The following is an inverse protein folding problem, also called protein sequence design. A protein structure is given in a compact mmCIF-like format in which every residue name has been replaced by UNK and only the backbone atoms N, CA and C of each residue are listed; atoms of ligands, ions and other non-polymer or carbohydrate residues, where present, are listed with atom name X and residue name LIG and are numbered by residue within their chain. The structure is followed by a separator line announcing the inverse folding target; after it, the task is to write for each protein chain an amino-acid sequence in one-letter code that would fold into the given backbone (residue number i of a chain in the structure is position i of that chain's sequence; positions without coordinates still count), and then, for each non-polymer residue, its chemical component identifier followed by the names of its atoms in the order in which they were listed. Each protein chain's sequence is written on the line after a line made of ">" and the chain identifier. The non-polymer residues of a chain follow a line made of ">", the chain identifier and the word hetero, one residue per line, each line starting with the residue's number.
data_IF_117217478572
#
_entry.id   IF_117217478572
#
_cell.length_a   1.000
_cell.length_b   1.000
_cell.length_c   1.000
_cell.angle_alpha   90.00
_cell.angle_beta   90.00
_cell.angle_gamma   90.00
#
_symmetry.space_group_name_H-M   'P 1'
#
loop_
_entity.id
_entity.type
_entity.pdbx_description
1 polymer ?
#
# COMPACT_ATOMS: atom_id res chain seq x y z
N UNK A 1 4.34 26.15 -12.13
CA UNK A 1 4.27 24.98 -11.08
C UNK A 1 3.16 25.02 -10.26
N UNK A 2 2.15 24.14 -9.64
CA UNK A 2 1.24 24.32 -8.96
C UNK A 2 2.46 24.35 -7.48
N UNK A 3 1.48 25.83 -6.63
CA UNK A 3 2.36 25.98 -5.20
C UNK A 3 3.12 24.57 -4.53
N UNK A 4 4.02 23.71 -3.87
CA UNK A 4 4.63 22.76 -3.32
C UNK A 4 3.62 22.83 -1.91
N UNK A 5 2.58 21.97 -1.61
CA UNK A 5 1.54 22.46 -0.29
C UNK A 5 2.66 21.67 0.50
N UNK A 6 2.93 22.51 1.66
CA UNK A 6 4.03 22.45 2.74
C UNK A 6 3.72 21.67 4.31
N UNK A 7 2.07 21.24 4.07
CA UNK A 7 1.61 20.75 4.79
C UNK A 7 1.43 19.21 4.37
N UNK A 8 1.25 19.14 3.26
CA UNK A 8 1.31 17.60 3.37
C UNK A 8 3.01 17.12 3.16
N UNK A 9 3.87 17.66 2.65
CA UNK A 9 5.26 17.45 2.60
C UNK A 9 5.49 17.02 4.62
N UNK A 10 5.16 18.22 5.06
CA UNK A 10 5.20 18.04 6.90
C UNK A 10 4.41 16.85 7.07
N UNK A 11 2.90 16.13 6.35
CA UNK A 11 2.58 14.84 7.12
C UNK A 11 3.33 13.54 6.59
N UNK A 12 3.55 13.91 5.45
CA UNK A 12 4.52 12.48 4.93
C UNK A 12 5.93 12.56 5.64
N UNK A 13 6.31 13.60 6.40
CA UNK A 13 7.36 13.63 7.52
C UNK A 13 6.78 13.09 8.86
N UNK A 14 6.08 12.97 9.00
CA UNK A 14 5.50 12.56 10.49
C UNK A 14 5.22 11.05 9.73
N UNK A 15 4.46 10.32 8.95
CA UNK A 15 3.70 9.57 8.70
C UNK A 15 5.13 8.56 8.30
N UNK A 16 6.83 9.13 8.14
CA UNK A 16 7.72 8.46 7.59
C UNK A 16 8.38 7.98 8.88
N UNK A 17 8.33 8.72 10.36
CA UNK A 17 8.53 8.44 11.30
C UNK A 17 7.97 7.48 11.81
N UNK A 18 6.58 7.60 12.06
CA UNK A 18 6.04 6.36 12.05
C UNK A 18 6.20 5.16 11.61
N UNK A 19 6.43 5.16 9.94
CA UNK A 19 6.98 3.63 9.62
C UNK A 19 8.03 3.38 10.39
N UNK A 20 8.82 4.34 10.40
CA UNK A 20 10.46 3.94 11.45
C UNK A 20 10.17 3.30 12.55
N UNK A 21 9.17 3.94 13.45
CA UNK A 21 8.97 3.57 14.76
C UNK A 21 8.29 2.27 14.31
N UNK A 22 7.69 1.72 13.84
CA UNK A 22 7.03 0.45 13.42
C UNK A 22 8.46 -0.82 13.12
N UNK A 23 9.10 -0.24 12.44
CA UNK A 23 10.20 -0.88 12.23
C UNK A 23 11.59 -0.75 13.25
N UNK A 24 11.63 -0.16 14.00
CA UNK A 24 12.63 -0.05 14.77
C UNK A 24 11.86 -1.08 16.39
N UNK A 25 10.21 -0.96 16.45
CA UNK A 25 9.72 -1.59 17.29
C UNK A 25 10.43 -3.51 17.03
N UNK A 26 9.87 -3.57 15.66
CA UNK A 26 10.09 -5.22 15.77
C UNK A 26 10.94 -5.86 16.04
N UNK A 27 12.49 -5.08 15.70
CA UNK A 27 13.72 -5.71 16.57
C UNK A 27 13.73 -5.88 18.14
N UNK A 28 12.89 -4.77 18.85
CA UNK A 28 12.46 -4.68 19.96
C UNK A 28 12.54 -5.76 20.71
N UNK A 29 11.41 -6.54 20.15
CA UNK A 29 10.87 -8.40 19.78
C UNK A 29 11.95 -8.84 20.12
N UNK A 30 13.44 -8.92 19.32
CA UNK A 30 14.06 -9.98 19.36
C UNK A 30 15.04 -10.04 20.23
N UNK A 31 15.09 -8.70 21.39
CA UNK A 31 15.72 -8.41 22.33
C UNK A 31 15.49 -9.65 23.49
N UNK A 32 16.17 -10.21 24.44
CA UNK A 32 16.51 -11.13 25.23
C UNK A 32 15.56 -10.96 26.41
N UNK A 33 15.34 -9.40 26.53
CA UNK A 33 14.22 -9.19 27.22
C UNK A 33 13.47 -7.87 26.99
N UNK A 34 12.65 -8.31 26.10
CA UNK A 34 11.79 -6.93 25.90
C UNK A 34 10.70 -6.24 26.39
N UNK A 35 10.71 -4.67 26.35
CA UNK A 35 10.05 -4.39 27.02
C UNK A 35 8.78 -3.98 26.39
N UNK A 36 8.06 -5.10 26.80
CA UNK A 36 6.64 -5.29 26.13
C UNK A 36 5.41 -3.98 26.10
N UNK A 37 5.73 -3.03 27.19
CA UNK A 37 4.88 -1.51 27.34
C UNK A 37 5.37 -1.01 26.27
N UNK A 38 6.14 -0.60 25.86
CA UNK A 38 6.80 0.45 25.12
C UNK A 38 7.04 0.03 23.61
N UNK A 39 7.15 -1.64 23.88
CA UNK A 39 7.01 -1.69 22.33
C UNK A 39 5.09 -2.04 21.99
N UNK A 40 4.55 -2.14 22.92
CA UNK A 40 2.97 -1.95 22.14
C UNK A 40 2.36 -0.34 21.77
N UNK A 41 3.42 0.10 23.02
CA UNK A 41 2.99 1.88 23.09
C UNK A 41 3.96 1.85 21.40
N UNK A 42 4.84 2.02 21.08
CA UNK A 42 5.56 2.27 19.77
C UNK A 42 4.69 1.88 18.36
N UNK A 43 4.10 0.44 18.83
CA UNK A 43 3.63 -0.24 17.82
C UNK A 43 2.21 0.52 17.41
N UNK A 44 1.33 1.11 18.35
CA UNK A 44 0.23 1.67 18.45
C UNK A 44 0.45 2.91 18.05
N UNK A 45 0.96 3.86 18.58
CA UNK A 45 1.54 4.95 17.58
C UNK A 45 1.93 5.43 16.50
N UNK A 46 2.46 4.66 16.15
CA UNK A 46 2.99 4.21 14.42
C UNK A 46 1.96 3.77 14.00
N UNK A 47 1.11 2.78 14.11
CA UNK A 47 0.14 2.21 12.87
C UNK A 47 -0.72 3.11 12.12
N UNK A 48 -1.31 4.39 11.98
CA UNK A 48 -1.20 5.51 11.57
C UNK A 48 -0.91 5.56 10.41
N UNK A 49 0.62 5.44 10.32
CA UNK A 49 1.46 5.65 9.04
C UNK A 49 0.70 4.94 7.66
N UNK A 50 0.86 4.02 7.66
CA UNK A 50 0.04 3.00 6.10
C UNK A 50 -1.17 3.33 6.05
N UNK A 51 -2.05 3.48 6.66
CA UNK A 51 -3.24 4.30 6.51
C UNK A 51 -3.42 5.80 5.75
N UNK A 52 -2.73 6.78 6.40
CA UNK A 52 -1.88 8.19 6.17
C UNK A 52 -1.74 8.27 4.98
N UNK A 53 -0.22 7.27 4.90
CA UNK A 53 0.06 7.80 3.00
C UNK A 53 -0.74 7.39 2.38
N UNK A 54 -1.85 6.23 2.35
CA UNK A 54 -3.18 6.27 1.51
C UNK A 54 -3.64 7.44 1.18
N UNK A 55 -4.17 7.82 2.28
CA UNK A 55 -4.97 8.84 2.43
C UNK A 55 -4.03 10.22 1.56
N UNK A 56 -3.04 10.73 1.92
CA UNK A 56 -2.44 11.45 1.81
C UNK A 56 -2.24 11.13 -0.15
N UNK A 57 -2.06 10.06 -0.39
CA UNK A 57 -1.73 9.40 -1.86
C UNK A 57 -2.91 9.77 -2.47
N UNK A 58 -4.14 9.54 -2.21
CA UNK A 58 -5.48 9.63 -2.39
C UNK A 58 -5.44 11.40 -2.96
N UNK A 59 -5.22 12.28 -1.36
CA UNK A 59 -5.50 13.37 -1.67
C UNK A 59 -4.83 13.72 -2.71
N UNK A 60 -3.64 14.06 -2.97
CA UNK A 60 -2.71 14.53 -3.84
C UNK A 60 -3.32 14.40 -5.34
N UNK A 61 -3.61 13.01 -5.48
CA UNK A 61 -4.29 12.29 -7.08
C UNK A 61 -5.53 13.12 -7.03
N UNK A 62 -6.66 13.57 -6.19
CA UNK A 62 -7.84 13.32 -6.40
C UNK A 62 -7.60 15.12 -6.40
N UNK A 63 -7.00 16.08 -5.62
CA UNK A 63 -6.50 17.47 -5.94
C UNK A 63 -5.95 17.67 -6.90
N UNK A 64 -5.01 17.38 -7.98
CA UNK A 64 -4.61 17.03 -9.06
C UNK A 64 -5.26 17.13 -10.12
N UNK A 65 -6.22 15.78 -10.17
CA UNK A 65 -7.26 15.39 -11.43
C UNK A 65 -8.82 15.13 -10.54
N UNK A 66 -9.14 16.40 -10.80
CA UNK A 66 -10.68 16.84 -10.14
C UNK A 66 -11.45 16.18 -11.51
N UNK A 67 -12.65 15.92 -10.85
CA UNK A 67 -14.01 14.97 -11.43
C UNK A 67 -14.02 15.48 -13.00
N UNK A 68 -14.10 16.34 -13.65
CA UNK A 68 -14.31 17.32 -14.58
C UNK A 68 -12.97 17.09 -15.63
N UNK A 69 -11.74 16.57 -15.21
CA UNK A 69 -10.92 16.78 -16.39
C UNK A 69 -10.59 15.21 -16.66
N UNK A 70 -10.04 15.10 -17.72
CA UNK A 70 -9.69 13.86 -18.44
C UNK A 70 -8.25 13.64 -18.20
N UNK A 71 -8.35 12.27 -17.34
CA UNK A 71 -6.95 11.87 -17.25
C UNK A 71 -5.63 11.28 -18.32
N UNK A 72 -4.66 11.91 -18.89
CA UNK A 72 -4.49 11.18 -20.15
C UNK A 72 -3.40 10.57 -19.41
N UNK A 73 -3.92 8.82 -19.71
CA UNK A 73 -3.27 7.66 -18.28
C UNK A 73 -2.29 7.33 -18.64
N UNK A 74 -1.54 7.28 -20.45
CA UNK A 74 0.24 6.92 -20.34
C UNK A 74 1.25 7.69 -19.89
N UNK A 75 0.76 9.84 -19.87
CA UNK A 75 2.05 10.31 -19.17
C UNK A 75 1.54 10.40 -17.61
N UNK A 76 0.31 9.89 -17.18
CA UNK A 76 0.38 9.67 -15.76
C UNK A 76 1.21 8.75 -15.47
N UNK A 77 0.73 7.32 -16.16
CA UNK A 77 1.07 6.26 -15.12
C UNK A 77 3.03 6.13 -15.58
N UNK A 78 3.44 6.70 -16.22
CA UNK A 78 5.13 7.15 -16.72
C UNK A 78 5.13 7.58 -15.81
N UNK A 79 4.94 8.84 -15.30
CA UNK A 79 5.35 9.78 -13.90
C UNK A 79 5.47 8.86 -12.70
N UNK A 80 4.37 8.33 -12.63
CA UNK A 80 4.22 7.63 -11.48
C UNK A 80 5.30 6.11 -11.22
N UNK A 81 5.23 5.59 -11.98
CA UNK A 81 6.04 4.43 -12.13
C UNK A 81 8.03 5.09 -12.36
N UNK A 82 7.99 6.34 -12.81
CA UNK A 82 9.43 6.71 -12.51
C UNK A 82 9.52 7.04 -11.08
N UNK A 83 8.55 7.61 -10.15
CA UNK A 83 8.59 8.74 -9.28
C UNK A 83 8.36 7.05 -7.81
N UNK A 84 7.86 6.22 -8.14
CA UNK A 84 7.29 5.23 -7.28
C UNK A 84 8.24 3.29 -7.52
N UNK A 85 7.34 3.58 -9.03
CA UNK A 85 7.89 1.99 -9.58
C UNK A 85 9.47 2.01 -9.31
N UNK A 86 10.43 2.78 -10.00
CA UNK A 86 11.69 2.50 -10.10
C UNK A 86 12.23 2.63 -8.93
N UNK A 87 11.99 3.42 -8.11
CA UNK A 87 12.59 3.03 -6.52
C UNK A 87 12.27 1.63 -5.88
N UNK A 88 11.01 1.50 -6.29
CA UNK A 88 10.78 0.22 -5.62
C UNK A 88 11.46 -1.03 -6.24
N UNK A 89 11.20 -0.97 -6.94
CA UNK A 89 12.45 -2.01 -8.51
C UNK A 89 13.60 -1.39 -7.77
N UNK A 90 14.35 -1.10 -7.81
CA UNK A 90 16.17 -0.58 -6.99
C UNK A 90 16.04 -0.83 -5.45
N UNK A 91 15.73 -0.55 -4.98
CA UNK A 91 15.31 -0.74 -3.21
C UNK A 91 14.98 -2.33 -3.49
N UNK A 92 14.13 -3.41 -4.01
CA UNK A 92 13.89 -4.14 -4.11
C UNK A 92 15.35 -5.50 -3.99
N UNK A 93 15.61 -4.80 -5.20
CA UNK A 93 16.92 -5.40 -5.93
C UNK A 93 17.66 -5.46 -4.93
N UNK A 94 18.14 -4.13 -4.39
CA UNK A 94 19.08 -4.15 -3.04
C UNK A 94 19.26 -4.68 -1.79
N UNK A 95 17.50 -4.74 -1.59
CA UNK A 95 17.58 -5.65 -0.58
C UNK A 95 17.32 -7.52 -0.88
N UNK A 96 17.68 -8.03 -1.91
CA UNK A 96 17.52 -9.06 -2.57
C UNK A 96 19.09 -9.60 -2.51
N UNK A 97 19.80 -8.57 -3.03
CA UNK A 97 21.50 -9.02 -2.81
C UNK A 97 21.84 -8.85 -1.59
N UNK A 98 21.38 -8.42 -0.83
CA UNK A 98 22.01 -8.11 0.75
C UNK A 98 21.67 -9.27 1.38
N UNK A 99 20.03 -9.59 1.16
CA UNK A 99 20.11 -11.25 1.87
C UNK A 99 20.84 -11.91 1.16
N UNK A 100 20.56 -12.24 0.20
CA UNK A 100 21.87 -13.15 -0.30
C UNK A 100 23.30 -13.18 -0.26
N UNK A 101 23.76 -11.67 -0.31
CA UNK A 101 25.20 -11.80 0.66
C UNK A 101 25.36 -12.42 2.21
N UNK A 102 24.07 -11.33 2.95
CA UNK A 102 24.34 -12.64 4.58
C UNK A 102 23.79 -13.28 4.60
N UNK A 103 23.21 -14.24 3.77
CA UNK A 103 22.57 -15.44 4.16
C UNK A 103 22.31 -16.18 2.69
N UNK A 104 23.79 -16.66 2.45
CA UNK A 104 23.75 -17.51 0.82
C UNK A 104 22.80 -18.71 0.69
N UNK A 105 22.45 -18.61 -0.33
CA UNK A 105 21.31 -19.54 -0.98
C UNK A 105 19.36 -19.27 -0.18
N UNK A 106 19.55 -17.98 0.57
CA UNK A 106 17.89 -17.79 0.55
C UNK A 106 17.49 -17.10 -0.32
N UNK A 107 17.53 -16.87 -1.43
CA UNK A 107 17.31 -16.59 -2.52
C UNK A 107 17.59 -17.39 -3.44
N UNK A 108 16.32 -17.73 -4.15
CA UNK A 108 16.68 -18.51 -5.29
C UNK A 108 16.06 -17.29 -6.68
N UNK A 109 17.76 -17.16 -7.33
CA UNK A 109 17.50 -16.17 -8.33
C UNK A 109 16.77 -16.45 -9.96
N UNK A 110 16.09 -17.65 -10.02
CA UNK A 110 15.66 -17.85 -11.04
C UNK A 110 14.79 -16.13 -11.38
N UNK A 111 14.84 -16.28 -12.49
CA UNK A 111 13.49 -14.90 -13.07
C UNK A 111 12.15 -14.87 -12.57
N UNK A 112 11.48 -16.27 -12.75
CA UNK A 112 10.34 -16.60 -12.38
C UNK A 112 10.11 -16.04 -10.69
N UNK A 113 11.05 -16.46 -9.85
CA UNK A 113 10.93 -16.12 -8.18
C UNK A 113 10.76 -14.73 -8.34
N UNK A 114 12.25 -14.17 -9.01
CA UNK A 114 12.12 -12.75 -8.45
C UNK A 114 11.19 -12.22 -9.35
N UNK A 115 10.27 -12.50 -10.40
CA UNK A 115 9.27 -11.27 -10.68
C UNK A 115 8.15 -12.00 -9.74
N UNK A 116 7.99 -12.99 -8.83
CA UNK A 116 7.02 -13.12 -7.82
C UNK A 116 7.60 -12.17 -6.82
N UNK A 117 8.58 -12.50 -6.45
CA UNK A 117 8.76 -11.72 -4.86
C UNK A 117 8.55 -10.40 -5.00
N UNK A 118 9.01 -9.58 -6.87
CA UNK A 118 8.61 -7.59 -6.86
C UNK A 118 7.47 -8.32 -7.41
N UNK A 119 6.29 -9.13 -7.75
CA UNK A 119 4.93 -8.69 -7.99
C UNK A 119 4.30 -8.80 -6.38
N UNK A 120 4.11 -9.30 -5.40
CA UNK A 120 3.93 -9.31 -4.08
C UNK A 120 4.38 -8.50 -2.93
N UNK A 121 5.74 -7.76 -3.48
CA UNK A 121 6.82 -6.79 -2.37
C UNK A 121 7.65 -7.68 -1.58
N UNK A 122 7.67 -9.06 -1.63
CA UNK A 122 8.37 -10.14 -0.84
C UNK A 122 10.04 -9.94 -0.24
N UNK A 123 10.13 -8.85 -1.48
CA UNK A 123 12.02 -8.80 -1.43
C UNK A 123 12.28 -7.76 0.00
N UNK A 124 11.34 -7.39 0.96
CA UNK A 124 11.36 -6.95 2.24
C UNK A 124 10.81 -6.58 2.39
N UNK A 125 9.11 -6.48 4.09
CA UNK A 125 8.39 -6.92 4.55
C UNK A 125 8.00 -5.77 4.42
N UNK A 126 8.14 -4.42 3.82
CA UNK A 126 7.71 -3.13 4.13
C UNK A 126 7.62 -2.99 3.10
N UNK A 127 8.12 -3.33 1.47
CA UNK A 127 8.03 -2.93 0.44
C UNK A 127 6.70 -3.33 -0.21
N UNK A 128 5.71 -4.39 0.17
CA UNK A 128 4.45 -4.57 -0.43
C UNK A 128 3.28 -3.10 -0.12
N UNK A 129 3.43 -2.38 0.67
CA UNK A 129 2.88 -0.78 0.76
C UNK A 129 3.02 -0.23 -0.86
N UNK A 130 4.21 -0.23 -1.27
CA UNK A 130 4.46 0.93 -2.65
C UNK A 130 3.98 -0.20 -3.77
N UNK A 131 3.43 -1.72 -3.78
CA UNK A 131 2.90 -2.75 -4.34
C UNK A 131 1.71 -2.43 -4.33
N UNK A 132 0.85 -2.58 -3.21
CA UNK A 132 -0.17 -1.95 -3.00
C UNK A 132 -0.51 -0.79 -3.63
N UNK A 133 0.46 0.56 -3.44
CA UNK A 133 0.31 1.88 -4.02
C UNK A 133 0.36 2.04 -5.60
N UNK A 134 1.44 1.07 -6.61
CA UNK A 134 1.38 1.00 -7.35
C UNK A 134 0.12 0.31 -8.31
N UNK A 135 -0.61 0.06 -7.35
CA UNK A 135 -2.15 -0.82 -7.71
C UNK A 135 -3.60 0.15 -8.08
N UNK A 136 -3.05 1.42 -6.74
CA UNK A 136 -3.83 2.47 -7.09
C UNK A 136 -3.65 3.01 -8.18
N UNK A 137 -2.32 3.13 -8.61
CA UNK A 137 -1.91 4.14 -10.08
C UNK A 137 -2.72 3.95 -10.84
N UNK A 138 -2.23 2.49 -11.24
CA UNK A 138 -2.62 1.61 -12.73
C UNK A 138 -4.18 1.75 -12.37
N UNK A 139 -4.71 1.76 -11.25
CA UNK A 139 -6.56 1.62 -11.13
C UNK A 139 -6.87 2.76 -10.87
N UNK A 140 -6.40 3.97 -11.07
CA UNK A 140 -6.90 5.19 -10.86
C UNK A 140 -7.88 5.59 -11.70
N UNK A 141 -7.81 5.79 -12.94
CA UNK A 141 -9.10 6.03 -13.63
C UNK A 141 -10.58 5.75 -13.23
N UNK A 142 -10.31 4.19 -12.85
CA UNK A 142 -12.10 3.46 -11.95
C UNK A 142 -12.28 4.22 -10.78
N UNK A 143 -10.96 4.60 -9.74
CA UNK A 143 -11.43 4.87 -8.58
C UNK A 143 -12.13 5.98 -8.58
N UNK A 144 -11.20 7.51 -10.17
CA UNK A 144 -11.69 8.73 -10.30
C UNK A 144 -13.34 8.78 -10.98
N UNK A 145 -13.84 7.68 -11.71
CA UNK A 145 -14.53 7.58 -11.85
C UNK A 145 -16.05 7.34 -10.76
N UNK A 146 -15.31 6.44 -9.65
CA UNK A 146 -16.10 5.96 -9.00
C UNK A 146 -16.32 7.49 -7.83
N UNK A 147 -15.39 8.01 -7.58
CA UNK A 147 -15.75 9.44 -7.16
C UNK A 147 -16.34 10.33 -8.11
N UNK A 148 -15.89 10.27 -9.09
CA UNK A 148 -17.44 12.02 -9.76
C UNK A 148 -18.71 11.22 -9.62
N UNK A 149 -18.89 9.98 -10.05
CA UNK A 149 -20.10 9.38 -9.85
C UNK A 149 -20.85 9.33 -7.95
N UNK A 150 -20.03 9.43 -7.29
CA UNK A 150 -20.78 9.61 -5.93
C UNK A 150 -20.73 11.57 -5.73
N UNK A 151 -20.30 11.91 -6.11
CA UNK A 151 -20.68 13.55 -6.52
C UNK A 151 -21.13 13.50 -7.16
N UNK A 152 -22.37 13.05 -8.33
CA UNK A 152 -22.90 13.24 -9.01
C UNK A 152 -24.65 12.70 -8.58
N UNK A 153 -24.24 11.53 -7.51
CA UNK A 153 -25.29 11.05 -6.98
C UNK A 153 -25.86 11.50 -5.44
N UNK A 154 -24.95 10.89 -4.78
CA UNK A 154 -24.51 11.38 -3.08
C UNK A 154 -23.39 10.78 -2.89
N UNK A 155 -22.63 12.28 -2.44
CA UNK A 155 -21.46 11.56 -1.75
C UNK A 155 -21.10 10.63 -0.33
N UNK A 156 -22.17 11.37 0.43
CA UNK A 156 -22.51 10.51 1.81
C UNK A 156 -22.24 9.10 1.96
N UNK A 157 -23.95 8.86 0.73
CA UNK A 157 -24.46 7.54 0.82
C UNK A 157 -23.58 6.75 -0.03
N UNK A 158 -22.22 7.19 -1.01
CA UNK A 158 -21.48 6.82 -1.43
C UNK A 158 -20.04 6.36 -0.48
N UNK A 159 -19.69 7.00 0.19
CA UNK A 159 -18.88 6.83 1.01
C UNK A 159 -19.41 5.49 2.31
N UNK A 160 -20.14 5.88 2.74
CA UNK A 160 -21.30 4.78 3.90
C UNK A 160 -20.96 3.67 3.08
N UNK A 161 -21.53 3.42 1.71
CA UNK A 161 -21.39 2.56 1.41
C UNK A 161 -20.00 1.02 1.14
N UNK A 162 -18.95 2.58 1.03
CA UNK A 162 -17.56 2.19 0.49
C UNK A 162 -17.11 1.77 1.83
N UNK A 163 -17.40 2.67 2.60
CA UNK A 163 -17.06 1.93 4.09
C UNK A 163 -17.26 0.24 4.41
N UNK A 164 -18.84 0.04 4.45
CA UNK A 164 -19.23 -0.85 4.68
C UNK A 164 -18.82 -1.90 3.74
N UNK A 165 -18.55 -1.86 2.77
CA UNK A 165 -18.11 -2.78 1.80
C UNK A 165 -17.07 -2.97 2.13
N UNK A 166 -15.95 -2.03 2.93
CA UNK A 166 -14.61 -2.72 3.18
C UNK A 166 -14.45 -3.37 3.91
N UNK A 167 -15.11 -2.84 4.98
CA UNK A 167 -15.53 -3.89 6.49
C UNK A 167 -15.60 -5.31 6.07
N UNK A 168 -16.75 -5.54 5.38
CA UNK A 168 -17.38 -6.95 4.72
C UNK A 168 -16.48 -7.47 3.88
N UNK A 169 -15.24 -7.03 3.00
CA UNK A 169 -14.23 -7.39 2.29
C UNK A 169 -13.13 -7.52 3.06
N UNK A 170 -12.87 -6.68 4.48
CA UNK A 170 -11.87 -7.42 5.03
C UNK A 170 -11.78 -8.43 5.89
N UNK A 171 -13.40 -8.34 6.57
CA UNK A 171 -13.94 -9.31 7.31
C UNK A 171 -13.60 -11.09 6.40
N UNK A 172 -14.29 -11.06 5.33
CA UNK A 172 -14.51 -11.85 4.16
C UNK A 172 -13.06 -12.73 4.33
N UNK A 173 -12.21 -11.85 3.73
CA UNK A 173 -10.75 -11.75 3.11
C UNK A 173 -9.97 -12.22 4.36
N UNK A 174 -10.22 -12.04 5.49
CA UNK A 174 -9.33 -12.46 6.63
C UNK A 174 -9.90 -14.07 7.47
N UNK A 175 -10.90 -14.64 6.78
CA UNK A 175 -11.63 -15.64 7.44
C UNK A 175 -10.57 -16.86 7.02
N UNK A 176 -10.21 -17.79 8.08
CA UNK A 176 -9.55 -19.15 7.46
C UNK A 176 -10.05 -19.81 6.36
N UNK A 177 -11.15 -19.99 6.14
CA UNK A 177 -11.98 -20.67 5.44
C UNK A 177 -11.73 -20.71 3.79
N UNK A 178 -11.48 -19.44 3.35
CA UNK A 178 -10.47 -19.35 2.12
C UNK A 178 -9.39 -19.71 2.03
N UNK A 179 -8.65 -20.69 2.53
CA UNK A 179 -7.58 -21.59 1.79
C UNK A 179 -8.41 -22.65 2.05
N UNK A 180 -8.59 -22.75 0.38
CA UNK A 180 -8.65 -24.07 -0.12
C UNK A 180 -7.30 -24.66 -0.77
N UNK A 181 -6.97 -25.78 -0.28
CA UNK A 181 -5.83 -26.41 -0.44
C UNK A 181 -6.19 -27.01 -2.17
N UNK A 182 -7.22 -26.77 -2.61
CA UNK A 182 -7.72 -27.75 -3.62
C UNK A 182 -7.37 -26.71 -4.81
N UNK A 183 -6.77 -25.61 -4.87
CA UNK A 183 -7.23 -24.43 -5.49
C UNK A 183 -5.49 -24.16 -6.45
N UNK A 184 -5.47 -24.32 -7.88
CA UNK A 184 -4.17 -23.98 -8.28
C UNK A 184 -3.13 -23.05 -7.43
N UNK A 185 -1.90 -23.62 -7.97
CA UNK A 185 -1.10 -22.94 -6.84
C UNK A 185 -0.88 -21.29 -7.26
N UNK A 186 -1.34 -21.19 -8.50
CA UNK A 186 -0.91 -19.29 -8.69
C UNK A 186 -2.18 -18.70 -7.48
N UNK A 187 -3.60 -19.36 -7.57
CA UNK A 187 -4.92 -18.88 -7.04
C UNK A 187 -4.29 -19.15 -5.48
N UNK A 188 -4.12 -20.37 -4.84
CA UNK A 188 -3.41 -19.89 -3.79
C UNK A 188 -2.37 -18.68 -3.22
N UNK A 189 -1.66 -18.84 -3.68
CA UNK A 189 -0.09 -17.94 -3.72
C UNK A 189 -1.19 -16.33 -4.09
N UNK A 190 -2.00 -15.81 -5.00
CA UNK A 190 -2.93 -14.16 -5.11
C UNK A 190 -3.44 -14.51 -3.94
N UNK A 191 -4.23 -15.22 -2.83
CA UNK A 191 -5.13 -15.59 -1.72
C UNK A 191 -4.03 -15.36 -0.28
N UNK A 192 -3.17 -16.56 -0.72
CA UNK A 192 -2.16 -15.93 0.77
C UNK A 192 -1.56 -14.27 0.95
N UNK A 193 -1.05 -13.86 -0.39
CA UNK A 193 -0.26 -12.69 -0.50
C UNK A 193 -1.62 -11.61 -0.55
N UNK A 194 -2.48 -11.53 -0.65
CA UNK A 194 -3.42 -10.85 -0.56
C UNK A 194 -3.78 -9.03 -0.16
N UNK A 195 -3.17 -9.32 0.63
CA UNK A 195 -2.93 -8.58 1.76
C UNK A 195 -1.69 -7.37 1.36
N UNK A 196 -0.91 -7.78 0.51
CA UNK A 196 0.68 -7.23 0.22
C UNK A 196 0.58 -6.54 -1.48
N UNK A 197 -1.08 -6.67 -2.07
CA UNK A 197 -0.96 -6.72 -3.40
C UNK A 197 -2.66 -5.67 -3.86
N UNK A 198 -3.56 -6.20 -2.96
CA UNK A 198 -4.70 -5.70 -3.39
C UNK A 198 -5.29 -4.53 -2.58
N UNK A 199 -5.52 -3.30 -3.30
CA UNK A 199 -5.60 -2.16 -3.04
C UNK A 199 -6.86 -2.08 -1.89
N UNK A 200 -8.00 -3.13 -2.30
CA UNK A 200 -8.96 -2.90 -1.59
C UNK A 200 -9.41 -3.40 -0.28
N UNK A 201 -8.25 -3.48 0.37
CA UNK A 201 -7.88 -2.98 1.88
C UNK A 201 -7.97 -2.17 2.08
N UNK A 202 -7.36 -0.92 1.58
CA UNK A 202 -6.93 0.47 1.71
C UNK A 202 -7.84 0.82 0.89
N UNK A 203 -8.83 0.98 0.36
CA UNK A 203 -9.94 1.62 -1.01
C UNK A 203 -10.69 2.61 -0.50
N UNK A 204 -10.69 2.69 0.84
CA UNK A 204 -12.05 3.68 1.30
C UNK A 204 -11.22 4.65 2.10
N UNK A 205 -9.96 4.32 2.65
CA UNK A 205 -9.15 5.56 3.20
C UNK A 205 -8.74 6.35 1.69
N UNK A 206 -8.23 5.46 0.67
CA UNK A 206 -7.33 6.25 -0.12
C UNK A 206 -8.51 7.26 -0.83
N UNK A 207 -9.70 6.46 -1.08
CA UNK A 207 -10.68 7.63 -2.14
C UNK A 207 -11.10 8.84 -0.74
N UNK A 208 -11.01 8.48 0.52
CA UNK A 208 -11.31 9.66 1.41
C UNK A 208 -10.36 10.96 1.36
N UNK A 209 -9.25 10.60 0.90
CA UNK A 209 -8.39 11.63 0.28
C UNK A 209 -8.78 12.78 -0.28
N UNK A 210 -9.88 12.26 -1.37
CA UNK A 210 -10.75 13.08 -2.15
C UNK A 210 -11.53 13.93 -1.48
N UNK A 211 -11.89 14.38 -0.29
CA UNK A 211 -12.75 14.68 0.89
C UNK A 211 -12.28 16.35 1.00
N UNK A 212 -11.12 15.49 1.23
CA UNK A 212 -10.18 16.87 1.84
C UNK A 212 -9.31 17.76 1.32
#
# INVERSE_FOLDING_TARGET
>A
MPERNQIIDDLRGICMLGVIGIHVGSFVLEAPYPNSFLYMLLEILSRYSVPAFFFISGYGLFCQYRPETTIAYLPFLKKRLQSVGLPYVIWSLFYLLYFSAVMPGCINWQPANILFLLFYGLACYHLYFMVILLWFYFTFPLWHKLFSFFQNSSLKLGFILLFLLQIVFNYWTCHPNLKSTDLPVFLQNLFNYRLNYLPLHYLFIFMSGGLA
#
